data_IF_324570215840
#
_entry.id   IF_324570215840
#
_cell.length_a   1.000
_cell.length_b   1.000
_cell.length_c   1.000
_cell.angle_alpha   90.00
_cell.angle_beta   90.00
_cell.angle_gamma   90.00
#
_symmetry.space_group_name_H-M   'P 1'
#
loop_
_entity.id
_entity.type
_entity.pdbx_description
1 polymer ?
#
# COMPACT_ATOMS: atom_id res chain seq x y z
N UNK A 1 52.56 36.47 16.87
CA UNK A 1 53.39 35.04 17.02
C UNK A 1 53.05 34.06 16.29
N UNK A 2 52.02 34.15 15.70
CA UNK A 2 50.43 33.03 15.96
C UNK A 2 51.49 31.75 15.12
N UNK A 3 50.70 30.57 15.83
CA UNK A 3 51.12 29.30 15.47
C UNK A 3 50.38 28.47 14.20
N UNK A 4 50.57 28.72 13.14
CA UNK A 4 50.04 27.79 12.11
C UNK A 4 50.04 26.24 12.16
N UNK A 5 48.99 25.67 12.74
CA UNK A 5 48.66 24.51 13.27
C UNK A 5 48.36 23.87 11.60
N UNK A 6 49.69 23.37 10.81
CA UNK A 6 49.01 22.26 9.89
C UNK A 6 48.13 20.93 9.97
N UNK A 7 47.32 21.66 9.14
CA UNK A 7 46.07 20.75 8.66
C UNK A 7 47.06 19.51 7.98
N UNK A 8 47.30 18.44 8.93
CA UNK A 8 47.81 17.03 7.62
C UNK A 8 46.80 16.25 7.56
N UNK A 9 46.14 16.28 5.94
CA UNK A 9 45.69 15.47 5.11
C UNK A 9 46.11 14.17 5.20
N UNK A 10 45.48 13.21 6.34
CA UNK A 10 45.38 11.88 6.72
C UNK A 10 45.28 11.32 5.26
N UNK A 11 45.84 10.39 4.69
CA UNK A 11 45.17 9.78 3.57
C UNK A 11 44.42 8.47 3.81
N UNK A 12 43.34 8.49 3.55
CA UNK A 12 42.18 7.55 4.05
C UNK A 12 42.54 6.56 3.69
N UNK A 13 42.81 5.01 4.66
CA UNK A 13 43.23 4.07 5.03
C UNK A 13 41.77 3.17 4.36
N UNK A 14 42.29 2.03 3.75
CA UNK A 14 41.24 1.64 2.47
C UNK A 14 40.41 0.54 3.71
N UNK A 15 39.23 0.97 4.37
CA UNK A 15 38.73 0.14 5.19
C UNK A 15 37.66 -0.87 4.54
N UNK A 16 37.99 -2.25 4.54
CA UNK A 16 37.41 -3.06 3.88
C UNK A 16 35.88 -3.56 4.68
N UNK A 17 34.67 -3.40 4.10
CA UNK A 17 34.05 -3.26 4.70
C UNK A 17 33.69 -5.06 5.24
N UNK A 18 33.37 -5.55 6.07
CA UNK A 18 33.47 -6.83 6.44
C UNK A 18 31.69 -7.18 6.86
N UNK A 19 30.99 -6.56 7.39
CA UNK A 19 29.56 -6.37 8.11
C UNK A 19 29.10 -5.48 7.77
N UNK A 20 27.21 -5.36 7.97
CA UNK A 20 26.62 -4.28 7.91
C UNK A 20 26.73 -2.74 8.19
N UNK A 21 27.15 -3.72 9.90
CA UNK A 21 27.98 -2.37 10.86
C UNK A 21 28.77 -1.74 10.62
N UNK A 22 29.67 -2.63 9.76
CA UNK A 22 30.97 -1.23 9.46
C UNK A 22 30.45 -0.23 8.04
N UNK A 23 29.80 -1.00 7.39
CA UNK A 23 29.22 -0.35 6.15
C UNK A 23 28.45 1.22 6.81
N UNK A 24 27.44 1.08 7.96
CA UNK A 24 26.77 2.10 8.71
C UNK A 24 27.85 3.04 9.01
N UNK A 25 29.03 2.35 10.04
CA UNK A 25 30.02 3.01 10.22
C UNK A 25 31.06 4.19 9.70
N UNK A 26 31.38 3.52 8.35
CA UNK A 26 31.55 4.37 7.37
C UNK A 26 30.52 5.06 6.94
N UNK A 27 29.46 5.24 6.61
CA UNK A 27 28.75 6.55 5.97
C UNK A 27 28.74 7.38 7.17
N UNK A 28 28.41 6.80 8.45
CA UNK A 28 28.44 7.77 9.93
C UNK A 28 29.47 8.79 9.83
N UNK A 29 30.79 8.07 10.02
CA UNK A 29 31.53 8.39 9.88
C UNK A 29 32.09 9.85 8.81
N UNK A 30 31.71 9.43 7.53
CA UNK A 30 31.86 10.70 6.62
C UNK A 30 30.36 11.54 6.90
N UNK A 31 29.33 11.60 7.57
CA UNK A 31 28.48 12.31 8.00
C UNK A 31 29.29 13.62 9.08
N UNK A 32 29.69 12.87 9.71
CA UNK A 32 30.10 13.49 11.15
C UNK A 32 31.47 14.19 11.25
N UNK A 33 32.16 14.14 10.00
CA UNK A 33 33.18 14.92 9.05
C UNK A 33 32.50 16.22 8.74
N UNK A 34 32.09 16.95 8.53
CA UNK A 34 31.04 17.53 7.79
C UNK A 34 29.19 17.85 8.53
N UNK A 35 29.49 18.28 9.94
CA UNK A 35 28.42 18.65 10.66
C UNK A 35 27.77 19.56 9.68
N UNK A 36 28.21 20.67 9.74
CA UNK A 36 27.15 21.84 9.23
C UNK A 36 26.61 21.78 7.91
N UNK A 37 27.03 20.57 6.60
CA UNK A 37 26.64 20.71 5.69
C UNK A 37 24.98 19.60 6.08
N UNK A 38 23.93 20.45 5.26
CA UNK A 38 23.09 19.57 5.35
C UNK A 38 22.83 18.53 4.71
N UNK A 39 22.00 17.33 4.80
CA UNK A 39 22.13 16.04 4.42
C UNK A 39 20.69 16.37 3.23
N UNK A 40 21.26 16.00 2.34
CA UNK A 40 19.97 16.03 1.34
C UNK A 40 19.28 14.40 1.28
N UNK A 41 18.60 14.46 1.99
CA UNK A 41 17.54 13.21 1.35
C UNK A 41 16.63 13.31 0.35
N UNK A 42 17.13 12.53 -0.73
CA UNK A 42 16.48 12.06 -1.75
C UNK A 42 14.65 12.17 -1.93
N UNK A 43 14.48 13.00 -2.39
CA UNK A 43 12.32 12.62 -2.62
C UNK A 43 12.40 11.25 -3.59
N UNK A 44 11.61 11.04 -3.69
CA UNK A 44 10.86 9.50 -3.96
C UNK A 44 10.70 10.19 -5.03
N UNK A 45 11.20 9.20 -6.15
CA UNK A 45 11.72 9.30 -7.54
C UNK A 45 10.20 9.43 -8.30
N UNK A 46 9.71 11.13 -9.31
CA UNK A 46 8.56 10.97 -9.99
C UNK A 46 8.02 10.12 -10.48
N UNK A 47 7.00 9.73 -11.02
CA UNK A 47 6.62 8.50 -11.68
C UNK A 47 6.91 9.04 -13.06
N UNK A 48 7.56 8.56 -14.24
CA UNK A 48 7.87 9.02 -15.57
C UNK A 48 6.00 8.68 -16.17
N UNK A 49 5.61 10.38 -16.58
CA UNK A 49 4.72 10.48 -17.36
C UNK A 49 4.73 10.12 -18.71
N UNK A 50 3.62 10.47 -19.53
CA UNK A 50 3.77 10.56 -20.87
C UNK A 50 4.61 11.93 -21.25
N UNK A 51 4.90 12.14 -22.19
CA UNK A 51 5.82 13.57 -22.99
C UNK A 51 4.69 14.43 -23.63
N UNK A 52 4.20 15.54 -22.70
CA UNK A 52 3.84 16.62 -23.17
C UNK A 52 3.70 16.93 -24.71
N UNK A 53 2.53 16.84 -25.59
CA UNK A 53 2.62 17.09 -26.34
C UNK A 53 2.77 18.73 -26.98
N UNK A 54 3.67 19.01 -27.96
CA UNK A 54 3.91 21.00 -28.00
C UNK A 54 2.00 21.67 -28.50
N UNK A 55 1.86 22.28 -28.43
CA UNK A 55 0.68 23.19 -28.83
C UNK A 55 0.63 23.40 -29.78
N UNK A 56 2.06 24.23 -30.53
CA UNK A 56 2.36 24.94 -31.84
C UNK A 56 3.37 23.92 -32.53
N UNK A 57 3.06 23.41 -34.07
CA UNK A 57 4.05 22.66 -34.35
C UNK A 57 4.52 23.89 -35.81
N UNK A 58 5.63 24.32 -35.51
CA UNK A 58 5.99 25.77 -36.48
C UNK A 58 5.94 25.27 -37.70
N UNK A 59 6.98 23.49 -38.15
CA UNK A 59 7.56 23.55 -39.38
C UNK A 59 6.92 22.72 -40.51
N UNK A 60 5.17 22.93 -40.41
CA UNK A 60 4.07 22.41 -41.11
C UNK A 60 4.42 22.84 -42.51
N UNK A 61 4.59 21.81 -43.42
CA UNK A 61 4.59 21.71 -44.64
C UNK A 61 3.00 21.77 -45.34
N UNK A 62 2.87 22.48 -46.21
CA UNK A 62 1.50 22.81 -47.09
C UNK A 62 1.03 21.44 -47.23
N UNK A 63 -0.54 21.47 -47.31
CA UNK A 63 -1.19 20.02 -47.40
C UNK A 63 -1.17 18.83 -48.45
N UNK A 64 -0.74 20.31 -49.50
CA UNK A 64 -0.61 19.33 -51.10
C UNK A 64 1.13 19.19 -51.51
N UNK A 65 1.83 19.92 -50.41
CA UNK A 65 3.13 19.35 -50.55
C UNK A 65 3.64 17.68 -50.74
N UNK A 66 4.58 17.06 -51.40
CA UNK A 66 5.10 15.37 -51.51
C UNK A 66 5.77 14.91 -50.05
N UNK A 67 6.22 14.32 -49.95
CA UNK A 67 6.84 13.95 -48.86
C UNK A 67 8.11 13.96 -49.24
N UNK A 68 8.80 14.93 -47.98
CA UNK A 68 10.44 15.13 -47.87
C UNK A 68 10.95 13.79 -47.36
N UNK A 69 12.46 14.05 -47.11
CA UNK A 69 13.33 13.63 -46.88
C UNK A 69 13.22 12.89 -45.44
N UNK A 70 12.88 14.32 -44.66
CA UNK A 70 12.51 13.80 -42.97
C UNK A 70 11.68 13.43 -42.69
N UNK A 71 10.72 13.29 -43.77
CA UNK A 71 9.24 12.97 -43.29
C UNK A 71 9.30 11.85 -42.88
N UNK A 72 10.10 10.93 -43.00
CA UNK A 72 9.93 9.43 -42.50
C UNK A 72 10.54 9.52 -41.36
N UNK A 73 11.41 10.55 -40.60
CA UNK A 73 12.18 10.09 -39.38
C UNK A 73 10.72 11.02 -38.86
N UNK A 74 10.28 12.50 -38.77
CA UNK A 74 9.15 12.47 -38.34
C UNK A 74 7.70 11.44 -38.04
N UNK A 75 7.45 10.46 -38.42
CA UNK A 75 6.68 9.59 -38.56
C UNK A 75 6.93 8.99 -37.37
N UNK A 76 8.47 8.27 -37.76
CA UNK A 76 9.09 7.10 -36.90
C UNK A 76 9.28 7.70 -35.27
N UNK A 77 9.54 9.24 -35.37
CA UNK A 77 9.80 9.66 -34.05
C UNK A 77 8.21 10.19 -33.21
N UNK A 78 7.46 10.41 -33.97
CA UNK A 78 5.53 10.11 -33.80
C UNK A 78 5.40 8.68 -32.92
N UNK A 79 5.34 8.05 -34.04
CA UNK A 79 4.97 6.69 -33.88
C UNK A 79 5.29 6.07 -32.37
N UNK A 80 6.70 6.51 -32.52
CA UNK A 80 7.48 5.61 -31.26
C UNK A 80 7.00 6.50 -30.10
N UNK A 81 6.20 7.58 -29.80
CA UNK A 81 6.23 8.56 -28.88
C UNK A 81 4.62 8.07 -28.24
N UNK A 82 3.53 7.86 -29.54
CA UNK A 82 2.42 7.61 -29.49
C UNK A 82 2.19 6.05 -29.00
N UNK A 83 2.96 5.17 -29.45
CA UNK A 83 3.51 3.58 -29.03
C UNK A 83 3.76 3.61 -27.16
N UNK A 84 4.42 4.31 -27.27
CA UNK A 84 5.08 4.56 -25.47
C UNK A 84 3.64 5.48 -24.31
N UNK A 85 2.77 6.40 -25.46
CA UNK A 85 1.72 6.55 -24.96
C UNK A 85 0.65 5.87 -24.21
N UNK A 86 0.55 5.43 -25.56
CA UNK A 86 -0.54 4.04 -25.36
C UNK A 86 -0.05 2.85 -24.67
N UNK A 87 1.08 2.38 -24.29
CA UNK A 87 1.78 1.30 -23.63
C UNK A 87 1.06 1.83 -21.48
N UNK A 88 1.86 3.26 -21.88
CA UNK A 88 1.56 3.80 -20.22
C UNK A 88 0.38 4.21 -20.35
N UNK A 89 -0.36 4.16 -21.33
CA UNK A 89 -2.03 4.51 -20.17
C UNK A 89 -2.70 3.28 -20.03
N UNK A 90 -2.02 1.91 -20.99
CA UNK A 90 -2.57 0.71 -20.43
C UNK A 90 -2.01 -0.03 -19.03
N UNK A 91 -1.38 0.38 -19.58
CA UNK A 91 -0.22 -0.03 -17.55
C UNK A 91 -0.67 0.36 -16.61
N UNK A 92 -0.89 1.79 -17.00
CA UNK A 92 -1.32 2.72 -15.33
C UNK A 92 -2.89 1.92 -15.55
N UNK A 93 -3.78 1.93 -16.17
CA UNK A 93 -5.39 1.66 -16.23
C UNK A 93 -5.09 -0.01 -15.91
N UNK A 94 -4.53 -0.52 -15.90
CA UNK A 94 -4.46 -2.10 -15.29
C UNK A 94 -3.92 -1.89 -14.08
N UNK A 95 -2.98 -1.15 -13.34
CA UNK A 95 -2.35 -0.77 -12.06
C UNK A 95 -3.31 -0.28 -11.17
N UNK A 96 -3.69 0.74 -11.60
CA UNK A 96 -5.30 1.53 -10.95
C UNK A 96 -6.37 0.48 -10.71
N UNK A 97 -6.66 -0.66 -11.76
CA UNK A 97 -8.00 -1.58 -11.47
C UNK A 97 -7.40 -2.53 -10.33
N UNK A 98 -5.83 -3.31 -10.64
CA UNK A 98 -5.48 -3.92 -9.78
C UNK A 98 -5.93 -3.46 -8.18
N UNK A 99 -4.77 -1.97 -7.85
CA UNK A 99 -4.90 -1.31 -6.69
C UNK A 99 -6.01 -1.44 -5.89
N UNK A 100 -7.23 -0.84 -6.91
CA UNK A 100 -8.53 -0.55 -6.47
C UNK A 100 -9.33 -1.97 -6.12
N UNK A 101 -9.42 -3.12 -6.51
CA UNK A 101 -9.61 -4.58 -6.59
C UNK A 101 -8.82 -5.17 -5.29
N UNK A 102 -7.27 -4.71 -4.77
CA UNK A 102 -7.22 -5.02 -3.57
C UNK A 102 -7.05 -4.33 -2.62
N UNK A 103 -7.66 -2.84 -2.61
CA UNK A 103 -8.43 -2.05 -1.66
C UNK A 103 -9.34 -2.32 -1.18
N UNK A 104 -10.05 -2.84 -2.00
CA UNK A 104 -11.48 -3.09 -1.82
C UNK A 104 -11.91 -4.48 -1.05
N UNK A 105 -10.78 -5.39 -1.44
CA UNK A 105 -10.61 -6.76 -0.30
C UNK A 105 -9.95 -6.43 0.83
N UNK A 106 -8.79 -5.41 1.20
CA UNK A 106 -8.78 -5.34 2.14
C UNK A 106 -9.93 -4.83 2.93
N UNK A 107 -10.43 -4.18 2.79
CA UNK A 107 -11.54 -3.12 3.49
C UNK A 107 -12.64 -4.32 3.43
N UNK A 108 -13.19 -5.26 2.57
CA UNK A 108 -14.02 -6.21 2.89
C UNK A 108 -13.51 -7.15 4.26
N UNK A 109 -11.90 -7.53 4.41
CA UNK A 109 -11.63 -8.11 5.01
C UNK A 109 -11.74 -7.64 6.37
N UNK A 110 -11.31 -6.40 6.79
CA UNK A 110 -11.23 -5.66 7.49
C UNK A 110 -12.96 -5.55 8.43
N UNK A 111 -13.64 -5.13 7.43
CA UNK A 111 -15.32 -4.85 8.00
C UNK A 111 -15.70 -6.32 8.36
N UNK A 112 -15.50 -7.78 7.75
CA UNK A 112 -15.61 -8.92 8.08
C UNK A 112 -14.99 -9.16 9.43
N UNK A 113 -13.61 -9.12 9.57
CA UNK A 113 -13.33 -9.30 10.89
C UNK A 113 -13.66 -8.00 12.32
N UNK A 114 -14.05 -6.82 12.11
CA UNK A 114 -14.69 -6.31 12.65
C UNK A 114 -16.08 -6.27 13.27
N UNK A 115 -16.93 -6.97 12.45
CA UNK A 115 -17.92 -7.40 12.43
C UNK A 115 -17.78 -9.07 13.53
N UNK A 116 -17.37 -9.84 13.03
CA UNK A 116 -17.02 -10.91 14.04
C UNK A 116 -16.47 -10.46 15.54
N UNK A 117 -15.40 -9.66 15.54
CA UNK A 117 -14.97 -9.29 16.76
C UNK A 117 -16.36 -8.27 17.61
N UNK A 118 -16.69 -7.22 16.92
CA UNK A 118 -17.86 -6.78 18.05
C UNK A 118 -19.06 -7.77 18.50
N UNK A 119 -19.11 -8.78 17.66
CA UNK A 119 -20.23 -9.66 17.61
C UNK A 119 -19.80 -10.38 19.53
N UNK A 120 -18.96 -10.92 19.26
CA UNK A 120 -18.16 -11.35 20.34
C UNK A 120 -17.62 -10.37 21.88
N UNK A 121 -17.94 -9.27 21.15
CA UNK A 121 -17.67 -8.35 22.45
C UNK A 121 -18.77 -8.05 22.66
N UNK A 122 -19.49 -7.70 22.03
CA UNK A 122 -21.23 -7.46 22.66
C UNK A 122 -21.59 -8.70 23.41
N UNK A 123 -21.65 -10.09 23.06
CA UNK A 123 -22.11 -11.35 23.56
C UNK A 123 -21.20 -11.11 25.30
N UNK A 124 -20.11 -10.84 25.15
CA UNK A 124 -19.09 -10.47 26.74
C UNK A 124 -19.14 -9.07 27.37
N UNK A 125 -19.47 -8.30 26.72
CA UNK A 125 -20.64 -6.90 27.61
C UNK A 125 -21.35 -7.36 28.39
N UNK A 126 -22.54 -8.26 27.02
CA UNK A 126 -24.11 -8.88 28.32
C UNK A 126 -23.65 -9.18 29.20
N UNK A 127 -22.53 -10.63 29.12
CA UNK A 127 -21.96 -11.55 30.18
C UNK A 127 -22.02 -10.71 31.34
N UNK A 128 -20.68 -9.88 31.24
CA UNK A 128 -20.46 -8.39 31.94
C UNK A 128 -21.45 -7.95 33.07
N UNK A 129 -22.02 -7.56 32.02
CA UNK A 129 -23.43 -6.94 32.52
C UNK A 129 -24.54 -7.66 33.67
N UNK A 130 -24.67 -8.83 33.46
CA UNK A 130 -25.68 -9.73 33.77
C UNK A 130 -24.41 -10.40 35.44
N UNK A 131 -23.54 -10.35 35.49
CA UNK A 131 -22.55 -10.51 36.81
C UNK A 131 -22.26 -9.45 37.47
N UNK A 132 -22.65 -8.32 36.90
CA UNK A 132 -22.53 -6.94 37.81
C UNK A 132 -23.88 -7.01 38.73
N UNK A 133 -25.05 -7.15 37.86
CA UNK A 133 -26.78 -7.03 38.12
C UNK A 133 -26.36 -7.62 39.35
N UNK A 134 -26.36 -9.46 39.10
CA UNK A 134 -26.25 -9.91 40.42
C UNK A 134 -25.57 -9.85 41.44
N UNK A 135 -24.10 -9.37 41.45
CA UNK A 135 -23.54 -9.20 42.56
C UNK A 135 -23.99 -7.84 42.98
N UNK A 136 -25.10 -7.06 42.70
CA UNK A 136 -25.80 -6.12 43.21
C UNK A 136 -27.30 -6.15 43.62
N UNK A 137 -27.90 -7.48 43.89
CA UNK A 137 -28.94 -7.94 44.28
C UNK A 137 -28.81 -7.87 45.55
N UNK A 138 -29.05 -7.77 47.08
CA UNK A 138 -29.44 -8.21 47.98
C UNK A 138 -29.67 -9.65 48.30
N UNK A 139 -29.15 -10.66 48.80
CA UNK A 139 -29.68 -11.75 48.99
C UNK A 139 -30.68 -12.18 49.68
N UNK A 140 -32.05 -11.28 49.60
CA UNK A 140 -33.40 -11.80 50.04
C UNK A 140 -33.89 -13.23 49.81
N UNK A 141 -33.95 -13.74 50.51
CA UNK A 141 -34.88 -15.10 50.32
C UNK A 141 -35.93 -15.63 50.35
N UNK A 142 -36.21 -15.65 48.65
CA UNK A 142 -38.19 -16.66 48.55
C UNK A 142 -37.88 -17.33 47.55
N UNK A 143 -37.71 -18.46 47.45
CA UNK A 143 -38.22 -19.34 46.44
C UNK A 143 -39.21 -19.17 45.63
N UNK A 144 -38.71 -19.55 43.81
CA UNK A 144 -39.76 -19.96 42.86
C UNK A 144 -40.19 -18.85 42.05
N UNK A 145 -40.06 -18.39 41.24
CA UNK A 145 -40.45 -18.21 39.37
C UNK A 145 -39.47 -18.32 38.57
N UNK A 146 -40.33 -19.19 37.91
CA UNK A 146 -39.64 -19.42 36.23
C UNK A 146 -38.23 -18.52 35.73
N UNK A 147 -37.07 -19.44 35.20
CA UNK A 147 -36.50 -18.29 34.36
C UNK A 147 -37.07 -19.04 32.73
N UNK A 148 -37.77 -18.74 32.34
CA UNK A 148 -37.76 -19.27 30.70
C UNK A 148 -37.49 -17.69 30.14
N UNK A 149 -36.06 -17.51 29.55
CA UNK A 149 -35.69 -16.89 28.60
C UNK A 149 -34.76 -16.74 27.52
N UNK A 150 -34.69 -17.68 26.73
CA UNK A 150 -34.44 -18.17 25.59
C UNK A 150 -32.73 -18.15 25.20
N UNK A 151 -32.52 -19.63 25.56
CA UNK A 151 -31.11 -19.88 25.30
C UNK A 151 -31.33 -20.45 23.30
N UNK A 152 -32.34 -19.95 22.63
CA UNK A 152 -32.07 -20.43 21.23
C UNK A 152 -31.66 -19.59 20.12
N UNK A 153 -31.04 -18.34 20.40
CA UNK A 153 -30.27 -17.21 19.64
C UNK A 153 -28.76 -18.21 19.38
N UNK A 154 -28.39 -19.04 20.02
CA UNK A 154 -26.68 -19.74 19.86
C UNK A 154 -27.10 -20.38 18.36
N UNK A 155 -27.65 -21.35 18.00
CA UNK A 155 -27.86 -22.22 16.75
C UNK A 155 -28.06 -21.34 16.00
N UNK A 156 -28.47 -20.32 15.16
CA UNK A 156 -28.63 -19.37 13.93
C UNK A 156 -27.60 -18.73 13.89
N UNK A 157 -26.53 -18.48 14.81
CA UNK A 157 -25.65 -17.62 15.16
C UNK A 157 -24.12 -18.13 14.89
N UNK A 158 -23.80 -19.63 14.60
CA UNK A 158 -22.81 -20.00 13.91
C UNK A 158 -22.93 -21.05 12.61
N UNK A 159 -24.12 -21.08 12.23
CA UNK A 159 -24.54 -21.03 11.12
C UNK A 159 -23.99 -20.24 10.12
N UNK A 160 -24.36 -18.84 10.25
CA UNK A 160 -23.89 -18.06 9.31
C UNK A 160 -22.91 -17.57 9.32
N UNK A 161 -21.90 -17.79 10.49
CA UNK A 161 -20.39 -17.87 10.33
C UNK A 161 -19.48 -18.84 9.86
N UNK A 162 -20.06 -19.93 9.43
CA UNK A 162 -20.07 -20.68 8.48
C UNK A 162 -20.15 -20.56 6.91
N UNK A 163 -21.28 -20.21 6.95
CA UNK A 163 -22.07 -19.47 5.64
C UNK A 163 -21.04 -18.39 5.10
N UNK A 164 -20.74 -17.67 5.74
CA UNK A 164 -19.85 -16.50 5.11
C UNK A 164 -18.59 -16.87 4.86
N UNK A 165 -17.65 -18.11 5.47
CA UNK A 165 -16.44 -18.54 5.12
C UNK A 165 -16.13 -19.13 3.91
N UNK A 166 -17.28 -20.03 3.87
CA UNK A 166 -17.45 -20.47 2.60
C UNK A 166 -17.87 -19.94 1.36
N UNK A 167 -18.21 -18.67 1.55
CA UNK A 167 -18.18 -17.81 0.17
C UNK A 167 -17.40 -17.08 -0.20
N UNK A 168 -16.60 -16.80 0.78
CA UNK A 168 -15.44 -16.51 0.74
C UNK A 168 -13.79 -17.19 0.17
N UNK A 169 -14.46 -18.32 0.29
CA UNK A 169 -13.15 -19.30 -0.18
C UNK A 169 -13.85 -20.16 -1.88
N UNK A 170 -14.92 -20.01 -2.15
CA UNK A 170 -15.64 -19.82 -3.38
C UNK A 170 -14.95 -18.56 -4.02
N UNK A 171 -15.21 -17.40 -3.68
CA UNK A 171 -14.87 -16.38 -4.49
C UNK A 171 -13.42 -16.38 -4.81
N UNK A 172 -12.06 -16.65 -4.06
CA UNK A 172 -10.98 -16.90 -4.34
C UNK A 172 -10.44 -18.30 -5.40
N UNK A 173 -11.64 -19.32 -5.72
CA UNK A 173 -11.14 -20.23 -6.29
C UNK A 173 -11.73 -19.64 -7.81
N UNK A 174 -12.44 -18.99 -8.12
CA UNK A 174 -12.83 -18.43 -9.37
C UNK A 174 -12.33 -17.77 -10.00
N UNK A 175 -11.53 -17.03 -9.11
CA UNK A 175 -10.36 -15.93 -10.00
C UNK A 175 -9.39 -16.64 -10.56
N UNK A 176 -8.75 -17.70 -9.80
CA UNK A 176 -7.71 -18.37 -10.64
C UNK A 176 -7.82 -19.05 -11.72
N UNK A 177 -8.70 -19.06 -12.04
CA UNK A 177 -9.52 -20.02 -13.29
C UNK A 177 -9.13 -19.04 -14.97
N UNK A 178 -8.50 -17.70 -14.78
CA UNK A 178 -8.19 -17.41 -16.18
C UNK A 178 -7.33 -17.83 -16.76
N UNK A 179 -7.51 -18.42 -17.80
CA UNK A 179 -5.98 -18.75 -18.57
C UNK A 179 -5.09 -17.60 -19.67
N UNK A 180 -3.96 -17.26 -18.67
CA UNK A 180 -3.33 -16.37 -19.68
C UNK A 180 -3.04 -17.38 -21.21
N UNK A 181 -3.84 -16.26 -22.40
CA UNK A 181 -3.55 -16.68 -23.38
C UNK A 181 -2.02 -15.97 -23.76
#
# INVERSE_FOLDING_TARGET
MDGDTENKEEKPEHVVIKNCADLQRMRLEKLMKNIDKPVVIPERPKQRGVPTVPDFVRNVMGSSAGAGSGEFHVYRHLRRKEYARQKYMKEKGERERLDEEYHEKLEANKAAAEAKTAKKRAKRMKKKLKLKNQSKKPKVESSQAEADSESSEEDSSEEIIQEVEKTSEIDNEHKNDNPLC
#
